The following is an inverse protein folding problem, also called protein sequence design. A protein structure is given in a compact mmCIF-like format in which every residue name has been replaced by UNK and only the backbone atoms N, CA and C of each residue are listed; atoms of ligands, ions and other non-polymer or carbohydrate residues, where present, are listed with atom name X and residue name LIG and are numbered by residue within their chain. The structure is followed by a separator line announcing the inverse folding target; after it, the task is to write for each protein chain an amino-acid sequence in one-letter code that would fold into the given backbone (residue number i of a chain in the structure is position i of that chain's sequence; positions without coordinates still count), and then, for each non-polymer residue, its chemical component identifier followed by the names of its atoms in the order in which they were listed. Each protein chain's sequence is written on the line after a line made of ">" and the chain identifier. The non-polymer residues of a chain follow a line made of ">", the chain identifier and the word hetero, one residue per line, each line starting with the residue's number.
data_IF_478110656094
#
_entry.id   IF_478110656094
#
_cell.length_a   1.000
_cell.length_b   1.000
_cell.length_c   1.000
_cell.angle_alpha   90.00
_cell.angle_beta   90.00
_cell.angle_gamma   90.00
#
_symmetry.space_group_name_H-M   'P 1'
#
loop_
_entity.id
_entity.type
_entity.pdbx_description
1 polymer ?
#
# COMPACT_ATOMS: atom_id res chain seq x y z
N UNK A 1 8.81 -22.93 -22.70
CA UNK A 1 9.38 -23.95 -21.41
C UNK A 1 9.84 -22.94 -21.09
N UNK A 2 10.09 -22.80 -19.28
CA UNK A 2 9.38 -23.44 -18.22
C UNK A 2 9.41 -21.46 -17.74
N UNK A 3 7.85 -21.46 -16.81
CA UNK A 3 7.52 -20.58 -16.14
C UNK A 3 6.63 -20.99 -15.11
N UNK A 4 6.15 -22.18 -14.84
CA UNK A 4 5.24 -22.49 -13.98
C UNK A 4 6.12 -23.09 -12.25
N UNK A 5 7.53 -23.12 -12.37
CA UNK A 5 8.11 -23.71 -10.66
C UNK A 5 8.15 -22.69 -9.67
N UNK A 6 8.12 -21.51 -10.64
CA UNK A 6 8.27 -20.20 -9.16
C UNK A 6 7.22 -20.12 -8.31
N UNK A 7 6.05 -20.46 -8.62
CA UNK A 7 4.85 -19.84 -7.76
C UNK A 7 4.71 -21.46 -6.71
N UNK A 8 5.02 -22.67 -7.08
CA UNK A 8 4.28 -23.60 -6.29
C UNK A 8 5.41 -23.16 -5.04
N UNK A 9 6.77 -22.72 -4.89
CA UNK A 9 7.70 -22.47 -3.96
C UNK A 9 7.67 -21.49 -2.79
N UNK A 10 6.46 -20.56 -3.23
CA UNK A 10 6.21 -19.66 -2.60
C UNK A 10 5.09 -19.68 -1.71
N UNK A 11 4.24 -20.85 -2.03
CA UNK A 11 2.88 -21.24 -0.98
C UNK A 11 3.10 -21.93 0.09
N UNK A 12 4.90 -22.54 -0.09
CA UNK A 12 4.70 -23.85 1.30
C UNK A 12 5.31 -22.65 2.67
N UNK A 13 5.69 -21.26 2.17
CA UNK A 13 6.31 -20.75 3.17
C UNK A 13 5.59 -19.65 4.29
N UNK A 14 4.47 -19.59 3.55
CA UNK A 14 3.72 -17.89 4.12
C UNK A 14 2.60 -18.32 4.68
N UNK A 15 2.95 -17.96 6.14
CA UNK A 15 1.24 -18.35 6.75
C UNK A 15 0.53 -17.21 7.56
N UNK A 16 -0.39 -17.25 7.02
CA UNK A 16 -1.51 -16.15 7.13
C UNK A 16 -2.02 -16.44 8.91
N UNK A 17 -2.05 -16.26 9.71
CA UNK A 17 -2.46 -16.10 11.29
C UNK A 17 -3.33 -15.31 11.55
N UNK A 18 -4.89 -15.76 11.63
CA UNK A 18 -5.74 -15.35 11.64
C UNK A 18 -6.21 -15.46 12.50
N UNK A 19 -5.56 -14.85 14.46
CA UNK A 19 -6.05 -15.10 15.42
C UNK A 19 -7.30 -14.24 15.62
N UNK A 20 -8.64 -14.66 16.36
CA UNK A 20 -9.77 -13.62 16.32
C UNK A 20 -9.57 -12.98 17.61
N UNK A 21 -8.41 -12.56 17.54
CA UNK A 21 -7.90 -11.79 19.00
C UNK A 21 -7.06 -10.38 17.96
N UNK A 22 -8.20 -9.25 17.77
CA UNK A 22 -7.53 -7.48 17.58
C UNK A 22 -6.80 -7.64 18.16
N UNK A 23 -5.49 -7.64 17.68
CA UNK A 23 -4.10 -6.99 18.21
C UNK A 23 -3.15 -5.63 17.47
N UNK A 24 -2.88 -5.34 18.53
CA UNK A 24 -1.83 -4.15 17.47
C UNK A 24 -0.92 -4.59 16.98
N UNK A 25 -0.04 -4.14 16.00
CA UNK A 25 1.21 -4.40 15.18
C UNK A 25 2.40 -5.05 16.41
N UNK A 26 2.67 -4.36 17.63
CA UNK A 26 3.58 -5.18 18.77
C UNK A 26 3.20 -6.40 18.79
N UNK A 27 1.79 -6.68 19.08
CA UNK A 27 1.44 -8.10 19.27
C UNK A 27 1.68 -8.84 18.20
N UNK A 28 1.58 -8.51 17.04
CA UNK A 28 1.37 -9.51 15.61
C UNK A 28 2.96 -9.85 15.43
N UNK A 29 4.03 -8.95 15.58
CA UNK A 29 5.45 -9.14 15.50
C UNK A 29 5.32 -10.59 16.35
N UNK A 30 4.99 -10.55 17.67
CA UNK A 30 5.05 -11.50 18.65
C UNK A 30 4.59 -13.11 18.48
N UNK A 31 3.44 -13.01 17.34
CA UNK A 31 2.65 -13.91 16.85
C UNK A 31 3.75 -14.63 16.04
N UNK A 32 4.04 -13.79 14.92
CA UNK A 32 5.17 -14.23 14.23
C UNK A 32 5.96 -14.71 14.93
N UNK A 33 6.55 -14.35 15.50
CA UNK A 33 7.89 -15.05 16.12
C UNK A 33 7.43 -16.15 16.89
N UNK A 34 6.55 -16.44 17.16
CA UNK A 34 5.90 -18.21 17.93
C UNK A 34 6.01 -19.09 16.95
N UNK A 35 5.96 -18.59 15.90
CA UNK A 35 5.95 -19.65 14.45
C UNK A 35 7.69 -19.85 13.86
N UNK A 36 8.32 -18.87 14.07
CA UNK A 36 10.14 -18.77 13.92
C UNK A 36 9.97 -18.00 12.79
N UNK A 37 9.18 -17.46 12.48
CA UNK A 37 9.01 -16.31 11.00
C UNK A 37 8.84 -14.60 11.54
N UNK A 38 9.27 -14.31 10.87
CA UNK A 38 9.37 -12.51 10.62
C UNK A 38 8.20 -12.20 9.72
N UNK A 39 7.75 -11.03 10.28
CA UNK A 39 6.53 -10.06 9.54
C UNK A 39 7.00 -9.97 7.79
N UNK A 40 6.04 -10.43 7.01
CA UNK A 40 6.27 -10.14 5.99
C UNK A 40 6.52 -8.73 5.02
N UNK A 41 7.35 -8.61 4.67
CA UNK A 41 7.76 -7.71 3.37
C UNK A 41 7.44 -7.94 2.07
N UNK A 42 7.40 -7.10 1.18
CA UNK A 42 7.22 -7.94 -0.12
C UNK A 42 7.91 -6.66 -0.91
N UNK A 43 8.55 -7.58 -1.99
CA UNK A 43 9.87 -7.14 -2.82
C UNK A 43 9.48 -6.99 -4.28
N UNK A 44 7.99 -7.53 -4.64
CA UNK A 44 7.60 -7.48 -6.30
C UNK A 44 6.16 -7.26 -6.57
N UNK A 45 5.65 -7.24 -7.69
CA UNK A 45 4.00 -7.50 -7.53
C UNK A 45 3.61 -9.15 -7.73
N UNK A 46 4.57 -9.72 -7.92
CA UNK A 46 4.01 -10.86 -7.68
C UNK A 46 3.83 -11.87 -6.85
N UNK A 47 4.56 -11.09 -5.38
CA UNK A 47 4.63 -11.07 -4.09
C UNK A 47 3.42 -10.92 -3.71
N UNK A 48 2.81 -9.28 -3.96
CA UNK A 48 1.96 -9.03 -3.55
C UNK A 48 0.78 -9.52 -4.38
N UNK A 49 0.29 -9.71 -5.11
CA UNK A 49 -0.61 -10.05 -6.01
C UNK A 49 -0.75 -11.95 -4.85
N UNK A 50 0.04 -12.26 -4.96
CA UNK A 50 -0.58 -13.55 -4.36
C UNK A 50 -0.24 -13.45 -2.67
N UNK A 51 0.02 -12.52 -2.29
CA UNK A 51 -0.72 -11.89 -0.40
C UNK A 51 -1.97 -11.25 -1.06
N UNK A 52 -2.48 -10.96 -1.70
CA UNK A 52 -3.51 -9.78 -1.51
C UNK A 52 -4.72 -11.67 -2.21
N UNK A 53 -4.16 -12.36 -2.90
CA UNK A 53 -4.79 -13.19 -3.53
C UNK A 53 -4.89 -14.24 -2.09
N UNK A 54 -3.97 -14.67 -1.40
CA UNK A 54 -4.15 -15.16 0.27
C UNK A 54 -5.17 -14.89 1.20
N UNK A 55 -5.02 -13.24 1.26
CA UNK A 55 -5.96 -12.86 2.31
C UNK A 55 -6.77 -12.34 1.90
N UNK A 56 -7.33 -12.37 0.48
CA UNK A 56 -8.67 -12.49 -0.03
C UNK A 56 -9.91 -13.46 0.21
N UNK A 57 -8.91 -14.43 -0.59
CA UNK A 57 -9.67 -16.11 -0.37
C UNK A 57 -9.79 -16.44 1.14
N UNK A 58 -9.00 -16.18 2.00
CA UNK A 58 -9.30 -16.52 3.01
C UNK A 58 -10.28 -15.45 3.74
N UNK A 59 -10.83 -14.25 3.79
CA UNK A 59 -11.52 -13.48 3.85
C UNK A 59 -13.10 -13.95 3.87
N UNK A 60 -13.02 -14.97 2.54
CA UNK A 60 -14.23 -15.07 2.11
C UNK A 60 -14.87 -16.33 2.69
N UNK A 61 -14.11 -17.01 3.14
CA UNK A 61 -14.45 -18.56 3.57
C UNK A 61 -15.30 -18.51 4.69
N UNK A 62 -14.66 -17.19 5.73
CA UNK A 62 -15.45 -16.50 6.69
C UNK A 62 -16.69 -16.29 6.85
N UNK A 63 -17.21 -15.50 5.35
CA UNK A 63 -18.25 -14.82 5.79
C UNK A 63 -19.39 -15.53 5.90
N UNK A 64 -19.56 -17.04 6.38
CA UNK A 64 -20.64 -17.51 6.26
C UNK A 64 -21.38 -17.19 8.05
N UNK A 65 -20.92 -16.53 8.56
CA UNK A 65 -21.56 -15.95 9.97
C UNK A 65 -20.80 -15.09 10.55
N UNK A 66 -20.24 -13.84 10.02
CA UNK A 66 -19.74 -12.81 10.64
C UNK A 66 -20.06 -11.53 9.49
N UNK A 67 -21.34 -10.18 9.86
CA UNK A 67 -21.39 -9.34 9.25
C UNK A 67 -20.23 -8.67 8.86
N UNK A 68 -20.44 -8.19 7.45
CA UNK A 68 -19.47 -7.35 6.62
C UNK A 68 -18.89 -5.90 6.84
N UNK A 69 -18.76 -5.71 8.04
CA UNK A 69 -18.87 -4.38 8.63
C UNK A 69 -17.31 -3.95 9.76
N UNK A 70 -17.05 -4.13 9.78
CA UNK A 70 -15.06 -4.04 10.57
C UNK A 70 -14.22 -3.82 9.19
N UNK A 71 -14.10 -3.00 9.38
CA UNK A 71 -12.55 -2.74 8.87
C UNK A 71 -11.62 -3.38 8.87
N UNK A 72 -11.29 -4.53 8.23
CA UNK A 72 -10.32 -6.33 8.04
C UNK A 72 -8.92 -5.06 7.44
N UNK A 73 -8.32 -4.78 8.81
CA UNK A 73 -6.45 -4.87 7.96
C UNK A 73 -6.03 -5.77 8.73
N UNK A 74 -5.17 -6.51 7.46
CA UNK A 74 -3.69 -7.45 7.67
C UNK A 74 -2.89 -6.70 7.79
N UNK A 75 -2.25 -6.87 8.95
CA UNK A 75 -1.25 -5.98 9.00
C UNK A 75 0.28 -7.08 8.01
N UNK A 76 1.36 -6.22 7.73
CA UNK A 76 2.77 -6.31 6.67
C UNK A 76 3.13 -5.78 7.99
N UNK A 77 5.06 -6.00 7.23
CA UNK A 77 6.16 -5.61 8.48
C UNK A 77 6.68 -4.79 7.77
N UNK A 78 6.03 -3.66 7.10
CA UNK A 78 6.55 -2.58 6.14
C UNK A 78 5.80 -1.45 7.29
N UNK A 79 6.74 -0.48 7.62
CA UNK A 79 6.90 0.99 8.66
C UNK A 79 6.90 1.80 7.39
N UNK A 80 6.48 2.90 7.89
CA UNK A 80 6.86 4.65 7.50
C UNK A 80 6.90 5.29 8.53
N UNK A 81 7.96 6.04 8.72
CA UNK A 81 8.57 6.52 9.76
C UNK A 81 8.61 8.64 9.26
N UNK A 82 7.62 9.20 9.62
CA UNK A 82 8.07 10.33 9.14
C UNK A 82 9.33 11.58 9.95
N UNK A 83 10.22 11.93 8.68
CA UNK A 83 11.36 12.22 9.16
C UNK A 83 10.67 14.34 9.13
N UNK A 84 10.51 14.71 9.96
CA UNK A 84 10.42 15.95 10.08
C UNK A 84 11.57 16.96 10.09
N UNK A 85 13.23 16.50 9.44
CA UNK A 85 13.73 17.40 9.24
C UNK A 85 13.95 17.63 7.76
N UNK A 86 13.41 16.98 7.33
CA UNK A 86 13.84 16.40 6.19
C UNK A 86 12.63 16.69 5.13
N UNK A 87 11.40 16.43 5.71
CA UNK A 87 9.90 16.11 5.36
C UNK A 87 9.48 15.42 4.63
N UNK A 88 10.36 13.74 4.55
CA UNK A 88 10.25 12.90 3.85
C UNK A 88 9.90 12.08 4.85
N UNK A 89 9.04 10.91 3.94
CA UNK A 89 8.98 9.65 4.91
C UNK A 89 9.97 8.66 4.16
N UNK A 90 10.25 8.01 5.88
CA UNK A 90 11.56 7.08 5.98
C UNK A 90 10.39 5.49 6.06
N UNK A 91 11.19 4.49 4.47
CA UNK A 91 10.70 3.17 5.02
C UNK A 91 11.29 2.37 5.49
N UNK A 92 10.93 0.98 6.26
CA UNK A 92 12.00 -0.21 6.55
C UNK A 92 11.25 -1.15 6.97
N UNK A 93 11.66 -2.21 7.19
CA UNK A 93 10.45 -3.82 7.19
C UNK A 93 11.75 -3.93 8.05
N UNK A 94 10.56 -4.87 8.95
CA UNK A 94 10.83 -6.26 10.57
C UNK A 94 11.72 -7.35 10.04
N UNK A 95 12.47 -7.68 9.04
CA UNK A 95 12.92 -8.28 8.59
C UNK A 95 14.42 -8.08 7.81
N UNK A 96 14.56 -6.84 8.04
CA UNK A 96 15.52 -6.18 7.51
C UNK A 96 16.03 -6.19 6.10
N UNK A 97 14.98 -6.37 5.29
CA UNK A 97 15.31 -6.12 3.83
C UNK A 97 14.80 -4.87 3.51
N UNK A 98 15.21 -4.72 1.71
CA UNK A 98 14.50 -3.21 1.40
C UNK A 98 13.38 -3.49 1.42
N UNK A 99 12.79 -2.45 1.60
CA UNK A 99 11.63 -1.92 1.64
C UNK A 99 11.22 -0.41 0.36
N UNK A 100 12.05 -0.79 -1.00
CA UNK A 100 11.62 -0.02 -1.86
C UNK A 100 9.94 0.17 -2.52
N UNK A 101 9.63 -1.75 -2.71
CA UNK A 101 8.86 -1.73 -3.25
C UNK A 101 7.40 -0.95 -2.89
N UNK A 102 6.64 -0.37 -3.85
CA UNK A 102 5.79 0.77 -3.74
C UNK A 102 5.86 2.12 -3.11
N UNK A 103 7.44 1.92 -2.53
CA UNK A 103 7.72 3.46 -1.89
C UNK A 103 8.26 4.23 -2.82
N UNK A 104 7.49 4.72 -4.19
CA UNK A 104 7.97 5.91 -4.55
C UNK A 104 8.19 7.65 -3.89
N UNK A 105 9.70 7.41 -3.87
CA UNK A 105 10.43 8.25 -2.83
C UNK A 105 9.93 9.21 -3.77
N UNK A 106 8.85 9.75 -2.66
CA UNK A 106 8.18 11.40 -3.02
C UNK A 106 9.40 12.69 -2.49
N UNK A 107 10.79 12.15 -2.93
CA UNK A 107 11.64 13.25 -2.68
C UNK A 107 12.13 13.80 -3.61
N UNK A 108 11.21 15.28 -3.76
CA UNK A 108 11.62 16.79 -4.69
C UNK A 108 10.79 16.26 -5.37
N UNK A 109 9.81 17.43 -5.98
CA UNK A 109 9.52 17.67 -7.17
C UNK A 109 10.92 18.69 -7.91
N UNK A 110 11.51 17.37 -9.02
CA UNK A 110 11.40 17.86 -9.75
C UNK A 110 10.69 19.10 -10.74
N UNK A 111 11.41 20.58 -9.96
CA UNK A 111 10.74 21.70 -11.01
C UNK A 111 10.59 21.45 -12.37
N UNK A 112 9.93 20.63 -12.95
CA UNK A 112 10.71 20.84 -14.64
C UNK A 112 10.46 22.49 -14.93
N UNK A 113 11.07 22.86 -14.98
CA UNK A 113 12.08 23.99 -15.30
C UNK A 113 10.91 24.88 -16.40
N UNK A 114 9.69 25.05 -16.66
CA UNK A 114 9.31 25.55 -17.91
C UNK A 114 10.11 25.39 -18.95
N UNK A 115 10.07 24.71 -19.88
CA UNK A 115 10.76 25.44 -21.15
C UNK A 115 9.81 25.85 -22.12
N UNK A 116 9.96 27.75 -21.74
CA UNK A 116 9.06 28.49 -22.44
C UNK A 116 8.95 28.40 -23.92
N UNK A 117 8.02 27.67 -24.21
CA UNK A 117 7.98 27.00 -26.14
C UNK A 117 7.06 28.25 -26.29
N UNK A 118 7.99 29.12 -27.39
CA UNK A 118 8.11 30.09 -28.10
C UNK A 118 6.48 29.87 -28.76
N UNK A 119 5.51 30.69 -28.41
CA UNK A 119 4.29 30.90 -29.57
C UNK A 119 4.40 30.33 -30.86
N UNK A 120 3.81 29.10 -31.51
CA UNK A 120 3.56 29.03 -32.93
C UNK A 120 1.84 29.41 -33.12
N UNK A 121 2.22 31.06 -33.84
CA UNK A 121 0.64 31.35 -34.09
C UNK A 121 -0.19 30.79 -35.35
N UNK A 122 -1.24 29.84 -35.33
CA UNK A 122 -2.41 29.47 -35.67
C UNK A 122 -3.20 30.00 -36.45
N UNK A 123 -3.35 30.51 -37.81
CA UNK A 123 -4.36 31.72 -38.02
C UNK A 123 -5.51 30.56 -38.70
N UNK A 124 -6.42 30.74 -37.98
CA UNK A 124 -7.58 30.28 -38.59
C UNK A 124 -8.79 31.01 -38.63
N UNK A 125 -9.42 31.25 -39.62
CA UNK A 125 -10.44 32.47 -39.72
C UNK A 125 -12.11 32.51 -39.24
N UNK A 126 -12.49 33.31 -38.94
CA UNK A 126 -13.86 33.66 -38.09
C UNK A 126 -14.71 32.59 -38.93
N UNK A 127 -15.68 31.90 -38.04
CA UNK A 127 -17.04 32.04 -38.19
C UNK A 127 -17.84 31.69 -37.39
N UNK A 128 -19.20 31.96 -37.50
CA UNK A 128 -20.37 32.63 -36.13
C UNK A 128 -20.65 31.21 -35.09
N UNK A 129 -20.76 31.84 -34.03
CA UNK A 129 -21.63 31.58 -33.09
C UNK A 129 -22.75 30.02 -32.85
N UNK A 130 -22.46 28.92 -32.54
CA UNK A 130 -23.89 28.86 -31.49
C UNK A 130 -23.58 28.82 -29.90
N UNK A 131 -24.39 29.22 -28.92
CA UNK A 131 -23.82 29.34 -27.59
C UNK A 131 -23.68 27.43 -27.43
N UNK A 132 -22.44 27.00 -27.13
CA UNK A 132 -22.74 25.71 -26.19
C UNK A 132 -22.29 25.38 -25.13
N UNK A 133 -23.01 25.00 -24.08
CA UNK A 133 -22.62 24.78 -22.80
C UNK A 133 -21.03 23.92 -22.65
N UNK A 134 -20.33 24.80 -21.61
CA UNK A 134 -18.66 24.60 -20.97
C UNK A 134 -18.68 22.99 -20.69
N UNK A 135 -18.68 22.47 -21.53
CA UNK A 135 -17.95 20.79 -20.62
C UNK A 135 -17.24 21.32 -19.31
N UNK A 136 -17.29 21.19 -17.80
CA UNK A 136 -16.75 20.75 -17.17
C UNK A 136 -15.82 20.15 -17.31
N UNK A 137 -13.69 20.75 -17.48
CA UNK A 137 -12.93 20.18 -17.61
C UNK A 137 -13.09 19.75 -15.94
N UNK A 138 -13.60 18.80 -15.49
CA UNK A 138 -12.92 17.84 -14.55
C UNK A 138 -11.93 16.92 -14.97
N UNK A 139 -10.80 18.06 -14.46
CA UNK A 139 -9.85 17.44 -14.46
C UNK A 139 -9.92 17.06 -12.61
N UNK A 140 -9.96 15.84 -12.88
CA UNK A 140 -9.44 14.95 -11.44
C UNK A 140 -8.34 13.99 -12.11
N UNK A 141 -7.33 14.57 -11.91
CA UNK A 141 -6.22 14.13 -11.99
C UNK A 141 -6.10 13.20 -10.20
N UNK A 142 -7.33 12.15 -9.95
CA UNK A 142 -6.24 11.18 -9.22
C UNK A 142 -5.03 10.45 -9.82
N UNK A 143 -4.15 11.05 -9.59
CA UNK A 143 -3.04 10.11 -10.42
C UNK A 143 -2.81 9.06 -9.42
N UNK A 144 -2.97 7.74 -10.53
CA UNK A 144 -3.44 6.63 -9.93
C UNK A 144 -1.77 6.31 -8.80
N UNK A 145 -2.55 5.55 -7.88
CA UNK A 145 -1.56 4.71 -7.02
C UNK A 145 -1.18 3.51 -8.01
N UNK A 146 -0.37 4.26 -8.67
CA UNK A 146 0.52 3.08 -9.90
C UNK A 146 1.30 1.90 -9.09
N UNK A 147 0.73 1.40 -8.19
CA UNK A 147 1.59 0.04 -7.06
C UNK A 147 0.35 -0.12 -6.09
N UNK A 148 0.58 -0.65 -5.13
CA UNK A 148 -0.26 -1.79 -4.41
C UNK A 148 -1.05 -0.30 -3.34
N UNK A 149 -0.90 0.38 -2.99
CA UNK A 149 -1.77 1.38 -2.32
C UNK A 149 -2.90 1.68 -2.53
N UNK A 150 -4.19 1.80 -1.19
CA UNK A 150 -5.37 2.14 -1.75
C UNK A 150 -5.09 3.92 -2.27
N UNK A 151 -6.40 4.64 -2.76
CA UNK A 151 -6.56 5.71 -3.56
C UNK A 151 -6.02 6.39 -2.09
N UNK A 152 -5.49 7.68 -2.10
CA UNK A 152 -5.18 8.97 -0.96
C UNK A 152 -3.80 8.09 0.05
N UNK A 153 -3.83 7.01 0.16
CA UNK A 153 -2.30 6.32 0.48
C UNK A 153 -1.11 6.62 -0.03
N UNK A 154 0.11 6.23 0.09
CA UNK A 154 0.29 6.72 1.94
C UNK A 154 0.20 7.95 2.45
N UNK A 155 -0.43 8.28 3.52
CA UNK A 155 -0.88 9.37 3.77
C UNK A 155 0.16 10.60 4.05
N UNK A 156 -0.32 11.71 3.58
CA UNK A 156 0.78 13.22 3.64
C UNK A 156 1.52 12.64 4.69
N UNK A 157 3.48 12.63 4.50
CA UNK A 157 3.94 12.92 5.78
C UNK A 157 3.31 14.14 6.72
N UNK A 158 3.66 14.17 8.04
CA UNK A 158 2.84 15.01 9.01
C UNK A 158 1.75 15.32 9.26
N UNK A 159 0.39 14.34 8.29
CA UNK A 159 -0.73 14.96 8.61
C UNK A 159 -0.84 14.38 10.00
N UNK A 160 -0.60 14.99 11.30
CA UNK A 160 -0.97 15.59 12.24
C UNK A 160 -3.05 15.54 12.81
N UNK A 161 -2.93 14.30 12.20
CA UNK A 161 -4.93 14.09 12.50
C UNK A 161 -5.10 13.71 14.24
N UNK A 162 -3.91 14.49 15.16
CA UNK A 162 -3.82 14.47 16.37
C UNK A 162 -4.26 13.12 17.33
N UNK A 163 -4.08 11.99 16.38
CA UNK A 163 -3.99 10.54 17.13
C UNK A 163 -3.21 9.82 16.79
N UNK A 164 -2.33 9.79 15.82
CA UNK A 164 -1.23 9.04 14.98
C UNK A 164 0.11 9.49 15.39
N UNK A 165 0.95 8.75 16.14
CA UNK A 165 2.40 8.82 16.90
C UNK A 165 2.82 9.03 15.20
N UNK A 166 4.30 9.42 15.27
CA UNK A 166 5.27 9.58 13.99
C UNK A 166 5.60 8.30 13.31
N UNK A 167 4.86 6.98 13.60
CA UNK A 167 5.21 5.71 12.90
C UNK A 167 3.66 4.89 12.72
N UNK A 168 4.09 4.94 11.50
CA UNK A 168 2.95 4.73 10.85
C UNK A 168 2.90 2.89 10.02
N UNK A 169 2.12 2.22 10.96
CA UNK A 169 2.59 0.62 10.08
C UNK A 169 1.42 0.54 8.68
N UNK A 170 2.05 -0.59 7.82
CA UNK A 170 1.09 -0.73 6.28
C UNK A 170 0.39 -1.86 6.49
N UNK A 171 -1.08 -2.02 6.05
CA UNK A 171 -1.47 -3.41 6.08
C UNK A 171 -2.36 -3.29 4.96
N UNK A 172 -3.27 -4.32 4.40
CA UNK A 172 -3.93 -4.62 3.57
C UNK A 172 -5.11 -4.50 3.77
N UNK A 173 -5.86 -4.08 3.09
CA UNK A 173 -7.32 -3.58 3.53
C UNK A 173 -8.27 -4.72 2.80
N UNK A 174 -9.94 -4.48 3.31
CA UNK A 174 -10.59 -5.76 2.36
C UNK A 174 -10.55 -5.66 0.97
N UNK A 175 -10.14 -4.76 -0.10
CA UNK A 175 -10.09 -4.52 -1.33
C UNK A 175 -8.50 -4.92 -1.78
N UNK A 176 -7.74 -5.36 -0.70
CA UNK A 176 -6.53 -5.91 -1.62
C UNK A 176 -4.94 -4.99 -1.85
N UNK A 177 -5.65 -3.48 -1.03
CA UNK A 177 -4.75 -2.55 -1.15
C UNK A 177 -4.50 -2.55 0.04
N UNK A 178 -2.95 -1.51 0.25
CA UNK A 178 -2.29 -1.01 0.97
C UNK A 178 -2.50 0.23 1.48
N UNK A 179 -2.49 0.15 3.10
CA UNK A 179 -3.45 1.45 3.90
C UNK A 179 -2.13 1.82 4.61
N UNK A 180 -1.31 2.69 4.99
CA UNK A 180 -1.01 3.00 5.96
C UNK A 180 -2.06 3.65 7.20
N UNK A 181 -1.70 3.26 8.25
CA UNK A 181 -2.42 3.29 9.71
C UNK A 181 -1.46 3.34 10.99
N UNK A 182 -2.04 4.43 12.24
CA UNK A 182 -1.41 3.78 13.74
C UNK A 182 -0.79 2.82 13.54
N UNK A 183 0.24 1.86 13.85
CA UNK A 183 0.73 1.09 14.15
C UNK A 183 -0.17 0.53 15.76
N UNK A 184 -0.58 1.29 16.33
CA UNK A 184 -1.23 0.99 17.75
C UNK A 184 -3.49 0.50 17.41
N UNK A 185 -3.36 1.14 16.00
CA UNK A 185 -4.67 0.47 15.89
C UNK A 185 -4.96 -1.04 15.59
N UNK A 186 -6.26 -1.62 16.21
CA UNK A 186 -6.59 -3.32 15.98
C UNK A 186 -6.23 -3.76 14.47
N UNK A 187 -5.53 -4.98 14.38
CA UNK A 187 -5.61 -5.52 13.00
C UNK A 187 -6.27 -6.85 13.45
N UNK A 188 -6.85 -7.56 12.29
CA UNK A 188 -7.67 -8.57 11.94
C UNK A 188 -6.10 -10.07 12.08
N UNK A 189 -5.43 -9.63 11.99
CA UNK A 189 -4.27 -10.34 11.22
C UNK A 189 -3.09 -10.06 11.22
N UNK A 190 -2.06 -10.73 10.94
CA UNK A 190 -0.83 -10.53 10.19
C UNK A 190 -0.51 -11.30 9.55
N UNK A 191 0.14 -11.12 8.28
CA UNK A 191 1.22 -11.86 7.58
C UNK A 191 2.32 -12.06 7.84
N UNK A 192 3.22 -13.45 7.85
CA UNK A 192 4.49 -13.99 8.42
C UNK A 192 4.68 -14.55 7.26
N UNK A 193 6.50 -14.75 7.23
CA UNK A 193 7.21 -15.00 6.29
C UNK A 193 7.90 -15.99 6.96
N UNK A 194 8.34 -17.25 6.53
CA UNK A 194 9.60 -18.39 7.48
C UNK A 194 10.60 -17.88 6.03
N UNK A 195 11.55 -18.33 6.60
CA UNK A 195 13.10 -18.56 5.80
C UNK A 195 13.17 -19.62 5.04
N UNK A 196 13.26 -19.76 4.27
CA UNK A 196 12.86 -21.02 2.85
C UNK A 196 14.18 -21.52 3.37
N UNK A 197 13.89 -23.15 3.73
CA UNK A 197 15.45 -24.45 3.65
C UNK A 197 15.39 -24.44 2.31
N UNK A 198 17.22 -24.14 2.47
CA UNK A 198 17.74 -24.83 0.87
C UNK A 198 16.95 -25.77 0.04
#
# INVERSE_FOLDING_TARGET
>A
MTGTGRLAKMANHMLISTSILMAAIFDASAICAKHNATPCSVHSDEENSFLIDSVISKSERSKRDVSPKTDTCVWLGLHLVHNEKENTNDCYCDDSSDCSFGYKNVTKHESKKDKKKKNKKCSCNKTKKPKATTPFSLVTEPSEPSGPWAPGCPSKPGSDDGSYGKKHCVAIDHNGKWKDCSCERPGTGIVCKKECSP
#
